data_IF_381808591610
#
_entry.id   IF_381808591610
#
_cell.length_a   1.000
_cell.length_b   1.000
_cell.length_c   1.000
_cell.angle_alpha   90.00
_cell.angle_beta   90.00
_cell.angle_gamma   90.00
#
_symmetry.space_group_name_H-M   'P 1'
#
loop_
_entity.id
_entity.type
_entity.pdbx_description
1 polymer ?
#
# COMPACT_ATOMS: atom_id res chain seq x y z
N UNK A 1 -22.77 -32.90 3.42
CA UNK A 1 -22.55 -31.81 2.41
C UNK A 1 -24.25 -31.45 1.92
N UNK A 2 -24.31 -30.75 2.00
CA UNK A 2 -26.19 -30.24 1.38
C UNK A 2 -26.04 -30.31 -0.06
N UNK A 3 -27.42 -30.88 -0.79
CA UNK A 3 -27.55 -31.22 -1.88
C UNK A 3 -27.16 -29.52 -2.86
N UNK A 4 -27.58 -28.31 -2.52
CA UNK A 4 -27.70 -27.19 -2.61
C UNK A 4 -26.39 -26.53 -3.28
N UNK A 5 -25.32 -27.11 -2.41
CA UNK A 5 -23.77 -26.30 -2.67
C UNK A 5 -23.29 -27.48 -3.98
N UNK A 6 -23.82 -28.75 -4.40
CA UNK A 6 -23.00 -29.04 -5.06
C UNK A 6 -23.65 -28.85 -6.55
N UNK A 7 -25.07 -29.05 -6.68
CA UNK A 7 -25.64 -28.06 -7.51
C UNK A 7 -25.13 -26.67 -7.90
N UNK A 8 -24.41 -25.70 -7.03
CA UNK A 8 -24.08 -24.70 -7.52
C UNK A 8 -23.14 -24.87 -8.33
N UNK A 9 -22.01 -26.21 -7.74
CA UNK A 9 -20.59 -26.01 -8.14
C UNK A 9 -20.44 -26.75 -9.56
N UNK A 10 -21.17 -26.89 -10.00
CA UNK A 10 -22.06 -27.85 -11.58
C UNK A 10 -22.15 -26.44 -12.57
N UNK A 11 -22.36 -25.13 -12.24
CA UNK A 11 -22.62 -24.16 -12.68
C UNK A 11 -21.28 -23.35 -12.88
N UNK A 12 -20.35 -23.00 -12.47
CA UNK A 12 -19.52 -21.83 -12.44
C UNK A 12 -17.91 -22.23 -13.05
N UNK A 13 -17.99 -24.03 -12.76
CA UNK A 13 -17.46 -24.44 -14.45
C UNK A 13 -17.50 -24.37 -15.95
N UNK A 14 -18.53 -24.14 -16.21
CA UNK A 14 -19.20 -23.99 -17.61
C UNK A 14 -19.08 -22.38 -18.01
N UNK A 15 -18.78 -21.80 -17.16
CA UNK A 15 -18.71 -19.99 -17.14
C UNK A 15 -17.46 -19.67 -17.51
N UNK A 16 -16.20 -20.73 -16.91
CA UNK A 16 -14.70 -20.61 -17.04
C UNK A 16 -14.77 -20.56 -18.14
N UNK A 17 -15.45 -21.45 -19.15
CA UNK A 17 -15.02 -22.07 -20.38
C UNK A 17 -14.88 -20.65 -21.55
N UNK A 18 -15.65 -19.71 -21.39
CA UNK A 18 -15.75 -18.55 -22.40
C UNK A 18 -15.24 -17.22 -21.68
N UNK A 19 -14.27 -17.05 -21.10
CA UNK A 19 -13.40 -16.14 -20.68
C UNK A 19 -12.03 -15.69 -21.17
N UNK A 20 -11.52 -16.65 -21.74
CA UNK A 20 -9.63 -17.39 -21.76
C UNK A 20 -9.49 -16.10 -22.68
N UNK A 21 -9.90 -14.99 -23.72
CA UNK A 21 -9.30 -14.17 -24.00
C UNK A 21 -9.53 -12.52 -24.14
N UNK A 22 -7.77 -12.13 -24.49
CA UNK A 22 -7.55 -10.56 -24.29
C UNK A 22 -7.34 -10.37 -22.69
N UNK A 23 -5.87 -9.94 -22.46
CA UNK A 23 -5.34 -9.50 -21.68
C UNK A 23 -3.61 -8.62 -21.90
N UNK A 24 -3.73 -7.78 -21.84
CA UNK A 24 -2.53 -6.37 -22.25
C UNK A 24 -2.88 -5.16 -22.46
N UNK A 25 -1.84 -4.07 -21.94
CA UNK A 25 -0.04 -3.60 -21.66
C UNK A 25 -0.66 -2.14 -21.63
N UNK A 26 0.74 -1.43 -20.98
CA UNK A 26 1.52 -1.85 -20.31
C UNK A 26 2.36 -0.66 -19.70
N UNK A 27 2.98 -0.62 -18.67
CA UNK A 27 4.49 0.77 -17.90
C UNK A 27 3.24 1.91 -18.17
N UNK A 28 4.33 3.42 -17.52
CA UNK A 28 5.64 3.14 -16.88
C UNK A 28 6.10 4.74 -16.61
N UNK A 29 6.47 5.14 -15.62
CA UNK A 29 7.10 6.40 -15.30
C UNK A 29 6.97 6.69 -13.68
N UNK A 30 8.21 7.43 -13.35
CA UNK A 30 8.92 7.56 -12.15
C UNK A 30 9.44 9.62 -12.13
N UNK A 31 9.28 9.97 -11.02
CA UNK A 31 9.18 11.43 -10.31
C UNK A 31 9.37 12.05 -9.52
N UNK A 32 11.06 12.71 -9.59
CA UNK A 32 11.75 13.61 -8.26
C UNK A 32 10.80 14.70 -7.91
N UNK A 33 11.07 14.74 -6.45
CA UNK A 33 9.64 15.73 -5.69
C UNK A 33 10.65 17.21 -6.30
N UNK A 34 9.08 18.01 -6.51
CA UNK A 34 9.51 19.50 -7.04
C UNK A 34 9.08 21.08 -5.70
N UNK A 35 9.61 20.50 -4.62
CA UNK A 35 9.44 21.09 -3.11
C UNK A 35 10.76 22.48 -3.54
N UNK A 36 11.66 21.65 -3.45
CA UNK A 36 12.36 23.13 -2.93
C UNK A 36 12.86 24.28 -4.25
N UNK A 37 12.73 23.39 -5.47
CA UNK A 37 12.49 24.12 -6.91
C UNK A 37 11.45 25.36 -6.29
N UNK A 38 10.18 25.28 -5.92
CA UNK A 38 8.96 26.49 -5.22
C UNK A 38 9.51 27.56 -4.36
N UNK A 39 10.53 27.42 -3.15
CA UNK A 39 10.62 28.22 -2.41
C UNK A 39 11.49 29.13 -2.76
N UNK A 40 13.16 28.68 -3.48
CA UNK A 40 13.66 29.30 -4.55
C UNK A 40 13.54 30.34 -5.42
N UNK A 41 12.18 29.85 -5.88
CA UNK A 41 11.81 30.60 -7.27
C UNK A 41 10.65 31.92 -6.65
N UNK A 42 10.11 31.74 -5.34
CA UNK A 42 9.75 32.67 -4.31
C UNK A 42 10.41 33.90 -4.09
N UNK A 43 11.90 33.24 -3.62
CA UNK A 43 12.33 34.91 -2.80
C UNK A 43 12.73 35.09 -4.18
N UNK A 44 12.98 34.77 -5.07
CA UNK A 44 13.83 35.39 -6.35
C UNK A 44 13.00 36.57 -7.05
N UNK A 45 11.38 35.74 -6.69
CA UNK A 45 10.43 36.67 -7.24
C UNK A 45 10.16 37.59 -6.32
N UNK A 46 10.73 37.67 -5.05
CA UNK A 46 10.06 38.88 -4.26
C UNK A 46 11.54 39.88 -4.16
N UNK A 47 12.28 39.35 -5.26
CA UNK A 47 13.75 40.37 -5.18
C UNK A 47 13.38 41.11 -6.58
N UNK A 48 12.82 40.93 -7.29
CA UNK A 48 12.53 41.27 -8.91
C UNK A 48 11.36 42.31 -9.15
N UNK A 49 10.66 41.95 -8.10
CA UNK A 49 9.18 43.10 -7.73
C UNK A 49 9.50 44.41 -7.15
N UNK A 50 11.00 44.24 -6.48
CA UNK A 50 11.78 45.84 -6.04
C UNK A 50 12.56 46.69 -7.39
N UNK A 51 12.58 46.52 -8.69
CA UNK A 51 12.93 47.30 -9.38
C UNK A 51 12.25 47.43 -10.89
N UNK A 52 11.02 48.44 -10.61
CA UNK A 52 10.56 49.37 -11.23
C UNK A 52 10.41 50.79 -11.32
N UNK A 53 10.85 51.73 -12.42
CA UNK A 53 11.45 52.76 -12.46
C UNK A 53 10.04 53.71 -11.38
N UNK A 54 10.87 54.55 -11.28
CA UNK A 54 10.56 56.58 -10.67
C UNK A 54 11.47 57.48 -11.42
N UNK A 55 11.13 58.55 -12.50
CA UNK A 55 11.93 59.46 -12.71
C UNK A 55 12.37 60.31 -11.61
N UNK A 56 12.83 61.07 -11.59
CA UNK A 56 13.31 62.14 -10.65
C UNK A 56 12.23 63.40 -10.65
N UNK A 57 11.75 63.66 -9.42
CA UNK A 57 11.56 65.17 -9.26
C UNK A 57 11.68 65.46 -7.75
N UNK A 58 10.89 66.12 -7.04
CA UNK A 58 11.27 66.98 -5.98
C UNK A 58 10.16 66.47 -4.59
N UNK A 59 10.98 66.56 -3.36
CA UNK A 59 9.72 66.51 -2.08
C UNK A 59 9.80 65.35 -1.11
N UNK A 60 9.96 65.20 -0.30
CA UNK A 60 9.11 64.37 1.11
C UNK A 60 10.00 63.16 1.87
N UNK A 61 11.44 64.04 1.96
CA UNK A 61 12.17 62.78 2.80
C UNK A 61 12.07 62.81 4.16
N UNK A 62 11.09 61.53 4.36
CA UNK A 62 10.67 61.21 5.84
C UNK A 62 10.36 59.43 5.89
N UNK A 63 9.77 59.13 4.39
CA UNK A 63 9.12 57.64 4.26
C UNK A 63 10.08 56.48 4.25
N UNK A 64 10.84 56.69 3.60
CA UNK A 64 12.62 55.80 2.85
C UNK A 64 13.48 55.30 4.00
N UNK A 65 13.61 55.55 4.69
CA UNK A 65 14.65 55.15 6.06
C UNK A 65 13.78 54.57 6.91
N UNK A 66 12.24 54.77 7.62
CA UNK A 66 11.32 53.62 8.15
C UNK A 66 11.19 52.43 6.86
N UNK A 67 11.36 52.38 5.80
CA UNK A 67 10.79 51.37 5.64
C UNK A 67 12.03 50.14 5.11
N UNK A 68 13.37 51.13 4.91
CA UNK A 68 14.76 50.41 5.02
C UNK A 68 15.05 50.07 6.14
N UNK A 69 14.88 50.40 7.47
CA UNK A 69 14.97 50.12 8.74
C UNK A 69 14.25 49.02 8.99
N UNK A 70 12.70 48.71 8.45
CA UNK A 70 12.00 47.86 8.72
C UNK A 70 11.97 46.41 8.24
N UNK A 71 12.97 46.75 6.54
CA UNK A 71 13.03 45.50 5.71
C UNK A 71 14.61 45.15 6.27
N UNK A 72 15.18 45.97 6.98
CA UNK A 72 16.55 45.21 7.76
C UNK A 72 16.15 44.46 8.79
N UNK A 73 15.44 44.60 9.56
CA UNK A 73 14.99 44.60 10.90
C UNK A 73 14.09 43.01 10.33
N UNK A 74 13.26 42.51 9.40
CA UNK A 74 12.47 41.68 9.25
C UNK A 74 14.07 40.83 8.24
N UNK A 75 15.35 40.96 8.00
CA UNK A 75 16.30 40.28 6.98
C UNK A 75 16.66 39.78 8.10
N UNK A 76 17.15 40.21 9.32
CA UNK A 76 17.92 39.58 10.75
C UNK A 76 16.92 38.78 11.00
N UNK A 77 15.33 38.99 11.36
CA UNK A 77 14.95 37.92 11.36
C UNK A 77 14.83 36.59 11.22
N UNK A 78 14.86 37.04 9.38
CA UNK A 78 15.06 35.54 9.04
C UNK A 78 16.56 35.03 8.85
N UNK A 79 17.37 35.64 9.04
CA UNK A 79 18.91 35.27 9.45
C UNK A 79 19.36 34.26 10.41
N UNK A 80 18.52 34.74 11.56
CA UNK A 80 18.56 33.92 12.93
C UNK A 80 17.67 32.52 12.87
N UNK A 81 16.37 32.93 12.50
CA UNK A 81 15.48 31.82 12.17
C UNK A 81 16.34 30.42 11.01
N UNK A 82 16.85 31.26 10.28
CA UNK A 82 18.16 29.75 9.45
C UNK A 82 19.04 29.33 10.58
N UNK A 83 19.91 30.13 10.96
CA UNK A 83 20.75 29.56 11.96
C UNK A 83 20.09 28.37 12.59
N UNK A 84 18.86 29.15 13.80
CA UNK A 84 18.09 28.18 14.44
C UNK A 84 18.01 26.76 13.58
N UNK A 85 17.40 26.78 12.35
CA UNK A 85 17.00 25.49 11.63
C UNK A 85 17.72 24.89 11.20
N UNK A 86 19.70 25.30 10.79
CA UNK A 86 20.78 24.35 10.66
C UNK A 86 21.48 24.41 11.89
N UNK A 87 20.80 24.65 13.01
CA UNK A 87 21.03 24.42 14.25
C UNK A 87 20.43 22.71 14.58
N UNK A 88 19.28 23.06 14.25
CA UNK A 88 17.78 21.74 13.95
C UNK A 88 18.65 20.80 13.18
N UNK A 89 18.48 21.18 12.18
CA UNK A 89 19.28 19.99 11.29
C UNK A 89 20.61 19.20 11.75
N UNK A 90 21.53 20.19 11.69
CA UNK A 90 22.55 19.69 12.97
C UNK A 90 22.43 18.62 13.89
N UNK A 91 21.41 19.32 15.18
CA UNK A 91 21.36 18.32 16.04
C UNK A 91 20.26 16.95 15.49
N UNK A 92 19.76 16.92 14.37
CA UNK A 92 19.28 16.01 13.87
C UNK A 92 20.43 14.84 12.42
N UNK A 93 21.30 15.47 12.38
CA UNK A 93 22.09 14.54 11.68
C UNK A 93 23.32 13.85 12.94
N UNK A 94 23.57 14.58 13.89
CA UNK A 94 24.34 13.80 14.86
C UNK A 94 23.67 12.97 15.75
N UNK A 95 22.05 12.67 15.54
CA UNK A 95 21.47 11.84 16.08
C UNK A 95 21.14 10.81 15.07
N UNK A 96 21.44 11.06 13.53
CA UNK A 96 21.73 10.11 12.63
C UNK A 96 22.54 9.42 12.39
N UNK A 97 24.00 9.75 12.52
CA UNK A 97 25.42 10.02 12.49
C UNK A 97 25.96 8.94 13.75
N UNK A 98 25.44 8.82 14.82
CA UNK A 98 25.37 8.14 15.86
C UNK A 98 24.76 6.94 15.13
N UNK A 99 25.65 6.13 14.58
CA UNK A 99 25.48 4.44 13.98
C UNK A 99 25.59 3.49 15.43
N UNK A 100 26.44 4.01 16.72
CA UNK A 100 26.31 3.33 17.53
C UNK A 100 25.29 2.40 18.29
N UNK A 101 24.02 2.73 18.03
CA UNK A 101 22.80 2.18 18.64
C UNK A 101 22.20 1.58 17.21
N UNK A 102 22.75 2.09 15.86
CA UNK A 102 21.91 1.38 14.61
C UNK A 102 23.02 0.20 14.62
N UNK A 103 23.46 -0.77 15.28
CA UNK A 103 24.24 -1.92 14.90
C UNK A 103 22.63 -2.81 14.68
N UNK A 104 22.54 -2.05 12.97
CA UNK A 104 21.47 -3.29 12.49
C UNK A 104 20.79 -4.76 13.05
N UNK A 105 20.05 -4.90 13.16
CA UNK A 105 19.87 -6.68 14.01
C UNK A 105 20.73 -7.71 13.26
N UNK A 106 21.63 -8.27 14.21
CA UNK A 106 22.89 -9.14 13.27
C UNK A 106 21.70 -10.33 13.05
N UNK A 107 20.68 -10.92 13.92
CA UNK A 107 19.92 -12.18 12.89
C UNK A 107 19.11 -11.31 11.43
N UNK A 108 18.88 -10.01 11.35
CA UNK A 108 18.03 -9.13 10.17
C UNK A 108 19.36 -9.37 9.18
N UNK A 109 20.43 -9.33 9.49
CA UNK A 109 21.24 -9.31 8.78
C UNK A 109 21.59 -10.26 7.83
N UNK A 110 21.79 -11.58 8.65
CA UNK A 110 21.92 -12.64 8.81
C UNK A 110 21.34 -13.55 7.75
N UNK A 111 19.87 -12.91 7.97
CA UNK A 111 19.05 -13.31 7.15
C UNK A 111 18.39 -12.76 5.93
N UNK A 112 18.88 -11.55 5.82
CA UNK A 112 18.96 -11.08 4.51
C UNK A 112 19.88 -11.84 3.62
N UNK A 113 21.57 -12.18 4.03
CA UNK A 113 22.32 -12.92 3.36
C UNK A 113 21.66 -13.90 2.63
N UNK A 114 20.86 -14.34 3.87
CA UNK A 114 20.47 -15.84 3.49
C UNK A 114 19.42 -15.77 2.43
N UNK A 115 18.28 -14.74 2.50
CA UNK A 115 16.94 -14.41 1.93
C UNK A 115 18.09 -14.12 0.25
N UNK A 116 18.95 -13.54 -0.30
CA UNK A 116 19.36 -13.37 -1.29
C UNK A 116 19.93 -14.99 -1.90
N UNK A 117 20.48 -15.68 -1.18
CA UNK A 117 20.96 -17.06 -1.67
C UNK A 117 19.34 -17.93 -2.14
N UNK A 118 18.56 -17.88 -1.04
CA UNK A 118 16.97 -18.23 -2.05
C UNK A 118 15.90 -17.15 -2.53
N UNK A 119 16.59 -16.26 -2.96
CA UNK A 119 15.93 -15.89 -3.98
C UNK A 119 16.88 -16.34 -5.30
N UNK A 120 18.23 -16.52 -5.21
CA UNK A 120 19.11 -17.16 -6.56
C UNK A 120 18.60 -18.39 -6.49
N UNK A 121 18.70 -19.64 -6.00
CA UNK A 121 17.70 -20.66 -5.68
C UNK A 121 16.65 -20.80 -6.76
N UNK A 122 15.73 -19.75 -6.04
CA UNK A 122 14.46 -19.75 -6.29
C UNK A 122 13.68 -19.10 -7.61
N UNK A 123 15.19 -18.53 -8.11
CA UNK A 123 15.08 -18.02 -9.44
C UNK A 123 15.90 -17.90 -10.76
N UNK A 124 16.76 -19.00 -10.16
CA UNK A 124 18.11 -20.46 -11.24
C UNK A 124 16.85 -21.07 -12.07
N UNK A 125 15.22 -21.70 -11.42
CA UNK A 125 14.35 -22.59 -12.27
C UNK A 125 13.82 -21.61 -13.38
N UNK A 126 13.88 -22.10 -14.37
CA UNK A 126 13.38 -20.91 -15.44
C UNK A 126 11.56 -21.31 -15.48
N UNK A 127 10.93 -22.42 -15.49
CA UNK A 127 9.63 -22.17 -15.44
C UNK A 127 9.28 -21.95 -13.81
N UNK A 128 8.01 -20.56 -13.86
CA UNK A 128 8.01 -19.86 -12.67
C UNK A 128 6.76 -20.89 -11.78
N UNK A 129 6.39 -22.04 -12.27
CA UNK A 129 5.16 -22.92 -12.00
C UNK A 129 6.13 -24.22 -10.79
N UNK A 130 6.97 -24.94 -11.61
CA UNK A 130 8.11 -25.34 -10.97
C UNK A 130 8.96 -24.82 -10.05
N UNK A 131 9.07 -23.40 -9.44
CA UNK A 131 9.24 -22.80 -8.49
C UNK A 131 8.61 -22.71 -6.92
N UNK A 132 7.76 -23.65 -7.07
CA UNK A 132 6.64 -24.16 -5.80
C UNK A 132 7.81 -24.97 -5.01
N UNK A 133 8.30 -25.80 -4.75
CA UNK A 133 8.90 -26.38 -4.11
C UNK A 133 10.17 -25.95 -3.18
N UNK A 134 10.88 -24.98 -4.00
CA UNK A 134 11.80 -23.97 -3.96
C UNK A 134 11.71 -22.84 -2.82
N UNK A 135 10.30 -22.60 -3.51
CA UNK A 135 9.78 -21.47 -2.31
C UNK A 135 9.17 -22.18 -1.07
N UNK A 136 8.95 -23.32 -1.13
CA UNK A 136 8.35 -23.80 0.38
C UNK A 136 9.21 -24.25 1.17
N UNK A 137 10.59 -24.65 0.75
CA UNK A 137 11.74 -24.78 1.16
C UNK A 137 12.86 -23.68 1.97
N UNK A 138 12.29 -22.27 1.12
CA UNK A 138 12.71 -21.27 1.57
C UNK A 138 11.92 -20.83 2.72
N UNK A 139 10.87 -21.08 2.67
CA UNK A 139 9.62 -20.44 3.77
C UNK A 139 10.50 -20.81 4.93
N UNK A 140 10.68 -22.20 4.77
CA UNK A 140 11.24 -23.17 5.78
C UNK A 140 12.29 -23.23 6.67
N UNK A 141 13.34 -22.49 5.89
CA UNK A 141 14.68 -22.32 6.02
C UNK A 141 14.65 -20.54 7.49
N UNK A 142 13.50 -19.85 7.01
CA UNK A 142 13.37 -18.66 6.89
C UNK A 142 12.05 -18.37 8.11
N UNK A 143 11.18 -19.17 8.33
CA UNK A 143 10.27 -19.23 9.15
C UNK A 143 10.52 -18.99 10.66
N UNK A 144 11.40 -19.89 11.23
CA UNK A 144 11.62 -19.34 12.74
C UNK A 144 12.22 -18.10 13.13
N UNK A 145 12.68 -17.44 12.42
CA UNK A 145 13.24 -15.97 12.15
C UNK A 145 11.80 -14.82 12.33
N UNK A 146 11.05 -15.10 11.21
CA UNK A 146 10.24 -14.51 10.90
C UNK A 146 8.86 -14.81 11.97
N UNK A 147 8.81 -15.57 12.55
CA UNK A 147 7.70 -16.78 14.00
C UNK A 147 8.26 -15.85 15.12
N UNK A 148 10.01 -15.96 15.71
CA UNK A 148 10.61 -14.63 16.48
C UNK A 148 10.52 -13.51 16.00
N UNK A 149 10.38 -12.71 15.03
CA UNK A 149 10.00 -11.27 14.55
C UNK A 149 8.86 -11.31 15.15
N UNK A 150 7.92 -11.91 14.88
CA UNK A 150 6.20 -11.62 15.01
C UNK A 150 6.06 -11.64 16.47
N UNK A 151 6.51 -13.01 17.10
CA UNK A 151 6.25 -13.23 18.31
C UNK A 151 6.86 -12.13 19.66
N UNK A 152 8.00 -11.72 19.04
CA UNK A 152 8.80 -10.29 19.82
C UNK A 152 7.99 -8.90 19.76
N UNK A 153 7.29 -8.58 18.79
CA UNK A 153 6.56 -8.24 18.35
C UNK A 153 7.47 -6.69 18.45
N UNK A 154 8.62 -7.03 17.48
CA UNK A 154 9.45 -5.89 17.26
C UNK A 154 9.21 -5.20 15.50
N UNK A 155 9.32 -4.03 15.61
CA UNK A 155 8.83 -2.66 14.87
C UNK A 155 10.12 -2.40 14.09
N UNK A 156 10.81 -2.85 13.20
CA UNK A 156 11.98 -2.83 11.96
C UNK A 156 11.78 -3.02 10.92
N UNK A 157 11.70 -2.24 9.46
CA UNK A 157 11.16 -2.97 8.35
C UNK A 157 12.02 -4.28 7.86
N UNK A 158 11.48 -5.07 8.06
CA UNK A 158 11.74 -6.31 7.79
C UNK A 158 11.25 -6.95 6.50
N UNK A 159 12.32 -6.94 5.92
CA UNK A 159 12.37 -7.43 4.29
C UNK A 159 12.18 -8.87 4.56
N UNK A 160 12.76 -10.22 5.28
CA UNK A 160 12.66 -11.61 4.68
C UNK A 160 10.98 -11.65 5.45
N UNK A 161 10.89 -10.75 6.52
CA UNK A 161 9.20 -11.51 6.90
C UNK A 161 8.49 -10.93 5.84
N UNK A 162 8.63 -9.32 4.79
CA UNK A 162 7.75 -9.40 3.85
C UNK A 162 7.80 -10.51 2.00
N UNK A 163 9.03 -11.01 2.26
CA UNK A 163 9.27 -12.25 1.02
C UNK A 163 8.76 -13.51 1.39
N UNK A 164 9.09 -14.06 2.78
CA UNK A 164 7.62 -15.23 3.74
C UNK A 164 6.36 -14.91 3.22
N UNK A 165 6.09 -13.35 3.28
CA UNK A 165 4.69 -13.64 3.12
C UNK A 165 4.13 -13.64 1.45
N UNK A 166 5.20 -12.55 0.61
CA UNK A 166 4.76 -12.94 -0.78
C UNK A 166 5.40 -14.20 -0.96
N UNK A 167 5.75 -15.19 -1.25
CA UNK A 167 5.80 -16.60 -0.73
C UNK A 167 5.01 -17.40 -0.78
N UNK A 168 4.48 -17.11 0.76
CA UNK A 168 2.88 -18.21 1.12
C UNK A 168 1.86 -17.48 0.07
N UNK A 169 2.01 -16.33 -0.03
CA UNK A 169 0.65 -16.06 -1.30
C UNK A 169 0.91 -16.31 -2.51
N UNK A 170 2.13 -16.74 -2.58
CA UNK A 170 2.14 -17.37 -3.96
C UNK A 170 1.52 -19.12 -4.19
N UNK A 171 2.41 -19.15 -2.82
CA UNK A 171 2.13 -21.03 -2.85
C UNK A 171 0.31 -21.34 -2.24
N UNK A 172 -0.45 -20.30 -2.33
CA UNK A 172 -1.35 -20.20 -2.23
C UNK A 172 -2.16 -20.74 -0.72
N UNK A 173 -0.97 -20.73 0.46
CA UNK A 173 -1.19 -20.81 2.14
C UNK A 173 -1.31 -19.74 2.65
N UNK A 174 -3.15 -19.59 2.34
CA UNK A 174 -3.23 -18.52 3.01
C UNK A 174 -3.62 -18.30 4.08
N UNK A 175 -3.59 -19.83 4.82
CA UNK A 175 -3.62 -20.03 6.56
C UNK A 175 -2.53 -18.81 7.03
N UNK A 176 -1.22 -19.35 7.11
CA UNK A 176 -0.20 -18.57 7.32
C UNK A 176 0.04 -17.15 6.53
N UNK A 177 -0.44 -16.98 5.41
CA UNK A 177 -0.38 -15.61 4.67
C UNK A 177 -0.72 -14.49 5.83
N UNK A 178 -2.12 -15.31 5.90
CA UNK A 178 -3.09 -14.16 6.01
C UNK A 178 -2.75 -13.32 7.71
N UNK A 179 -2.28 -14.05 8.82
CA UNK A 179 -1.57 -13.50 10.26
C UNK A 179 -0.80 -12.46 9.91
N UNK A 180 -0.07 -13.42 9.05
CA UNK A 180 1.54 -12.51 8.86
C UNK A 180 1.48 -11.12 8.06
N UNK A 181 0.69 -11.14 6.98
CA UNK A 181 0.59 -10.00 6.08
C UNK A 181 -0.18 -9.16 6.58
N UNK A 182 -1.63 -9.29 7.74
CA UNK A 182 -2.31 -8.28 8.26
C UNK A 182 -1.12 -7.60 9.34
N UNK A 183 -0.38 -8.07 10.29
CA UNK A 183 0.97 -8.12 11.08
C UNK A 183 1.40 -7.05 10.30
N UNK A 184 2.53 -7.14 9.38
CA UNK A 184 3.06 -6.64 8.56
C UNK A 184 2.57 -5.06 7.99
N UNK A 185 0.95 -5.11 7.53
CA UNK A 185 0.55 -4.23 7.25
C UNK A 185 0.23 -2.76 8.45
N UNK A 186 -0.27 -3.63 9.43
CA UNK A 186 -0.69 -2.86 10.88
C UNK A 186 0.85 -2.08 11.59
N UNK A 187 1.93 -2.49 10.94
CA UNK A 187 3.50 -1.87 11.35
C UNK A 187 3.42 -0.74 10.94
N UNK A 188 2.85 -0.73 9.32
CA UNK A 188 2.80 0.70 8.59
C UNK A 188 4.23 1.46 8.08
N UNK A 189 5.57 0.61 8.62
CA UNK A 189 6.76 0.52 8.38
C UNK A 189 7.23 -0.09 7.36
N UNK A 190 6.10 -1.19 6.88
CA UNK A 190 6.92 -2.41 5.85
C UNK A 190 6.62 -1.97 4.20
N UNK A 191 7.74 -2.57 3.85
CA UNK A 191 8.07 -1.83 2.32
C UNK A 191 7.70 -2.76 1.48
N UNK A 192 7.30 -2.68 0.00
CA UNK A 192 7.50 -4.25 -0.80
C UNK A 192 8.68 -4.10 -1.11
N UNK A 193 9.42 -5.12 -2.07
CA UNK A 193 11.17 -5.05 -2.35
C UNK A 193 10.14 -4.37 -3.92
N UNK A 194 11.49 -4.09 -4.52
CA UNK A 194 11.44 -2.74 -5.45
C UNK A 194 11.00 -3.07 -7.29
N UNK A 195 10.84 -4.44 -6.82
CA UNK A 195 9.87 -5.16 -7.87
C UNK A 195 8.76 -4.90 -8.02
N UNK A 196 8.14 -4.20 -6.93
CA UNK A 196 6.62 -4.32 -6.97
C UNK A 196 6.38 -2.82 -6.69
N UNK A 197 5.35 -2.35 -7.41
CA UNK A 197 4.85 -1.00 -7.78
C UNK A 197 3.85 -0.84 -7.02
N UNK A 198 3.06 -1.97 -6.08
CA UNK A 198 1.91 -1.32 -4.60
C UNK A 198 2.48 -1.11 -3.37
N UNK A 199 2.01 -0.37 -2.70
CA UNK A 199 2.32 -0.93 -1.36
C UNK A 199 1.57 -2.32 -0.92
N UNK A 200 2.52 -2.55 0.32
CA UNK A 200 1.94 -3.94 1.01
C UNK A 200 0.25 -4.21 1.41
N UNK A 201 -0.69 -3.13 1.45
CA UNK A 201 -1.87 -2.98 1.71
C UNK A 201 -2.62 -3.44 0.45
N UNK A 202 -1.78 -2.61 -0.54
CA UNK A 202 -2.72 -3.27 -2.30
C UNK A 202 -2.04 -4.54 -2.53
N UNK A 203 -1.18 -4.77 -2.12
CA UNK A 203 -0.54 -6.25 -2.77
C UNK A 203 -1.38 -7.43 -1.89
N UNK A 204 -1.52 -6.96 -0.80
CA UNK A 204 -2.38 -8.19 0.31
C UNK A 204 -3.53 -7.91 -0.46
N UNK A 205 -4.39 -6.90 -0.96
CA UNK A 205 -6.15 -6.67 -1.14
C UNK A 205 -5.48 -7.58 -2.26
N UNK A 206 -4.67 -7.35 -3.46
CA UNK A 206 -4.41 -8.05 -5.13
C UNK A 206 -4.76 -9.64 -4.52
N UNK A 207 -3.65 -10.24 -4.09
CA UNK A 207 -3.40 -11.67 -3.57
C UNK A 207 -4.63 -11.92 -2.84
N UNK A 208 -5.40 -11.49 -1.78
CA UNK A 208 -6.58 -11.96 -1.19
C UNK A 208 -7.99 -12.09 -2.49
N UNK A 209 -7.96 -10.97 -2.86
CA UNK A 209 -8.82 -10.76 -4.13
C UNK A 209 -8.94 -11.71 -5.05
N UNK A 210 -7.62 -12.57 -5.56
CA UNK A 210 -7.35 -13.44 -7.02
C UNK A 210 -7.92 -14.95 -5.73
N UNK A 211 -7.28 -14.94 -4.61
CA UNK A 211 -7.68 -16.04 -3.70
C UNK A 211 -9.05 -16.05 -3.69
N UNK A 212 -9.66 -15.19 -3.09
CA UNK A 212 -11.15 -15.71 -2.41
C UNK A 212 -12.09 -15.57 -4.19
N UNK A 213 -11.68 -14.98 -5.01
CA UNK A 213 -11.95 -15.33 -6.61
C UNK A 213 -12.33 -16.71 -6.87
N UNK A 214 -10.68 -17.43 -6.34
CA UNK A 214 -10.80 -18.69 -7.27
C UNK A 214 -11.51 -19.81 -6.03
N UNK A 215 -11.64 -19.32 -4.71
CA UNK A 215 -12.79 -19.94 -3.54
C UNK A 215 -14.22 -19.86 -4.46
N UNK A 216 -14.27 -18.60 -4.67
CA UNK A 216 -16.00 -18.48 -5.17
C UNK A 216 -16.30 -19.31 -6.26
N UNK A 217 -15.06 -18.94 -7.24
CA UNK A 217 -15.25 -20.11 -8.27
C UNK A 217 -15.19 -21.04 -8.16
N UNK A 218 -14.80 -22.22 -7.42
CA UNK A 218 -14.96 -23.00 -6.57
C UNK A 218 -15.80 -23.34 -5.70
N UNK A 219 -17.11 -22.21 -5.54
CA UNK A 219 -17.70 -22.30 -4.69
C UNK A 219 -17.92 -23.13 -3.15
N UNK A 220 -16.53 -22.29 -2.67
CA UNK A 220 -15.77 -22.53 -1.23
C UNK A 220 -15.98 -21.53 -0.75
N UNK A 221 -16.22 -21.32 0.70
CA UNK A 221 -16.17 -20.22 1.12
C UNK A 221 -14.81 -19.27 1.17
N UNK A 222 -14.89 -17.89 1.11
CA UNK A 222 -13.83 -16.71 1.49
C UNK A 222 -13.45 -16.26 2.72
N UNK A 223 -14.34 -16.84 3.66
CA UNK A 223 -14.20 -16.73 4.95
C UNK A 223 -13.72 -17.67 5.95
N UNK A 224 -12.93 -17.62 7.14
CA UNK A 224 -12.82 -16.29 7.56
C UNK A 224 -11.23 -15.02 6.55
N UNK A 225 -10.67 -15.40 5.97
CA UNK A 225 -9.74 -14.53 5.62
C UNK A 225 -9.83 -13.53 4.32
N UNK A 226 -11.38 -13.29 4.12
CA UNK A 226 -11.72 -11.92 2.99
C UNK A 226 -12.45 -11.17 4.20
N UNK A 227 -13.39 -12.04 5.28
CA UNK A 227 -13.92 -10.95 6.31
C UNK A 227 -12.63 -10.33 7.00
N UNK A 228 -11.65 -10.94 8.02
CA UNK A 228 -10.47 -10.41 8.79
C UNK A 228 -9.95 -9.29 7.69
N UNK A 229 -10.00 -9.16 6.19
CA UNK A 229 -9.02 -8.11 5.35
C UNK A 229 -10.09 -7.26 4.98
N UNK A 230 -11.45 -7.35 5.17
CA UNK A 230 -11.99 -6.35 4.89
C UNK A 230 -12.67 -5.06 6.40
N UNK A 231 -12.45 -6.21 7.80
CA UNK A 231 -12.39 -5.83 9.01
C UNK A 231 -10.93 -4.53 9.20
N UNK A 232 -10.09 -5.39 8.94
CA UNK A 232 -8.88 -4.38 8.64
C UNK A 232 -8.83 -3.52 7.88
N UNK A 233 -8.96 -3.38 6.94
CA UNK A 233 -9.30 -2.44 5.61
C UNK A 233 -10.12 -1.24 6.15
N UNK A 234 -10.97 -1.13 7.14
CA UNK A 234 -12.11 -0.71 7.48
C UNK A 234 -11.43 0.20 9.10
N UNK A 235 -11.49 -0.46 9.58
CA UNK A 235 -10.64 -0.63 10.98
C UNK A 235 -9.49 0.62 11.32
N UNK A 236 -8.49 0.34 10.08
CA UNK A 236 -7.42 1.04 10.23
C UNK A 236 -7.91 2.28 8.62
N UNK A 237 -8.46 2.12 8.30
CA UNK A 237 -8.73 2.99 7.21
C UNK A 237 -7.89 3.12 6.42
N UNK A 238 -7.81 1.87 5.42
CA UNK A 238 -6.55 1.98 4.58
C UNK A 238 -6.77 2.78 3.80
N UNK A 239 -5.65 3.34 3.24
CA UNK A 239 -5.64 4.47 1.94
C UNK A 239 -5.21 3.66 0.72
N UNK A 240 -6.24 3.12 0.23
CA UNK A 240 -6.44 2.25 -1.15
C UNK A 240 -6.60 3.07 -2.70
N UNK A 241 -6.23 2.67 -3.42
CA UNK A 241 -6.79 3.54 -5.10
C UNK A 241 -8.33 2.84 -4.65
N UNK A 242 -9.45 3.87 -5.36
CA UNK A 242 -10.83 3.29 -4.88
C UNK A 242 -11.09 2.21 -6.09
N UNK A 243 -10.64 1.87 -7.17
CA UNK A 243 -10.20 0.15 -8.03
C UNK A 243 -9.98 -0.50 -7.09
N UNK A 244 -8.81 -0.83 -6.58
CA UNK A 244 -8.83 -1.82 -5.57
C UNK A 244 -9.86 -1.87 -4.12
N UNK A 245 -10.12 -0.70 -3.61
CA UNK A 245 -10.79 -1.08 -2.87
C UNK A 245 -12.30 -1.28 -3.07
N UNK A 246 -13.12 -1.12 -4.20
CA UNK A 246 -14.11 -1.28 -4.91
C UNK A 246 -14.08 -2.50 -5.15
N UNK A 247 -12.93 -3.11 -5.58
CA UNK A 247 -13.21 -4.65 -6.36
C UNK A 247 -13.25 -5.51 -5.06
N UNK A 248 -12.37 -4.90 -3.63
CA UNK A 248 -12.62 -5.92 -2.26
C UNK A 248 -14.21 -5.69 -1.72
N UNK A 249 -14.82 -4.56 -2.09
CA UNK A 249 -16.32 -4.84 -1.53
C UNK A 249 -17.11 -5.99 -2.19
N UNK A 250 -17.03 -5.42 -3.71
CA UNK A 250 -17.28 -6.78 -4.76
C UNK A 250 -17.07 -7.84 -4.33
N UNK A 251 -16.09 -8.16 -4.18
CA UNK A 251 -15.92 -10.16 -3.86
C UNK A 251 -16.07 -10.18 -2.61
N UNK A 252 -16.66 -9.00 -1.41
CA UNK A 252 -17.08 -9.59 -0.38
C UNK A 252 -18.13 -9.67 -0.22
N UNK A 253 -19.48 -8.54 -1.70
CA UNK A 253 -20.49 -8.83 -1.81
C UNK A 253 -20.66 -10.43 -2.34
N UNK A 254 -20.15 -10.55 -3.13
CA UNK A 254 -19.96 -11.92 -3.75
C UNK A 254 -20.19 -13.29 -2.94
N UNK A 255 -19.09 -12.93 -1.72
CA UNK A 255 -19.11 -14.29 -1.20
C UNK A 255 -20.09 -14.24 -0.24
N UNK A 256 -20.95 -13.03 0.66
CA UNK A 256 -22.38 -13.08 1.53
C UNK A 256 -23.48 -13.89 0.66
N UNK A 257 -23.24 -13.16 -0.68
CA UNK A 257 -24.60 -13.61 -1.79
C UNK A 257 -24.60 -15.14 -2.22
N UNK A 258 -23.46 -15.85 -2.24
CA UNK A 258 -22.64 -17.08 -2.05
C UNK A 258 -23.37 -17.91 -0.36
N UNK A 259 -23.20 -17.53 0.42
CA UNK A 259 -24.08 -17.61 1.44
C UNK A 259 -25.52 -17.35 2.26
N UNK A 260 -25.72 -16.94 0.94
CA UNK A 260 -27.29 -16.21 0.97
C UNK A 260 -27.55 -14.92 1.95
N UNK A 261 -26.73 -14.40 2.11
CA UNK A 261 -26.19 -13.21 2.64
C UNK A 261 -27.01 -11.96 2.21
N UNK A 262 -28.21 -12.31 1.92
CA UNK A 262 -28.37 -11.00 0.84
C UNK A 262 -28.55 -9.46 1.39
N UNK A 263 -28.96 -9.30 2.84
CA UNK A 263 -28.95 -8.22 2.71
C UNK A 263 -27.28 -7.16 3.44
N UNK A 264 -26.16 -7.91 4.29
CA UNK A 264 -24.93 -7.74 4.31
C UNK A 264 -24.44 -7.33 2.52
N UNK A 265 -25.16 -8.64 1.69
CA UNK A 265 -24.43 -8.64 0.41
C UNK A 265 -24.53 -7.07 -0.40
N UNK A 266 -25.91 -6.77 -0.38
CA UNK A 266 -26.39 -5.78 -0.79
C UNK A 266 -25.83 -4.40 -0.61
N UNK A 267 -25.38 -4.42 0.92
CA UNK A 267 -24.60 -2.98 1.31
C UNK A 267 -23.21 -3.20 1.03
N UNK A 268 -22.60 -3.91 0.92
CA UNK A 268 -20.66 -4.35 0.40
C UNK A 268 -21.45 -4.20 -1.04
N UNK A 269 -22.34 -4.73 -1.87
CA UNK A 269 -22.06 -4.06 -3.57
C UNK A 269 -22.40 -2.55 -3.37
N UNK A 270 -23.24 -1.96 -2.62
CA UNK A 270 -23.60 -0.87 -2.45
C UNK A 270 -22.58 0.42 -2.52
N UNK A 271 -21.82 -0.01 -1.28
CA UNK A 271 -20.60 0.52 -0.57
C UNK A 271 -19.26 0.70 -1.48
N UNK A 272 -19.40 -0.94 -2.45
CA UNK A 272 -18.55 -0.65 -4.20
C UNK A 272 -18.72 0.21 -5.24
N UNK A 273 -20.40 0.21 -4.89
CA UNK A 273 -20.45 1.00 -6.07
C UNK A 273 -19.84 2.64 -5.95
N UNK A 274 -20.21 3.46 -4.62
CA UNK A 274 -19.83 4.30 -3.99
C UNK A 274 -18.67 4.87 -3.98
N UNK A 275 -17.76 3.88 -3.75
CA UNK A 275 -16.34 3.83 -3.86
C UNK A 275 -16.02 3.94 -4.92
N UNK A 276 -16.69 3.13 -5.81
CA UNK A 276 -16.26 3.23 -7.28
C UNK A 276 -17.63 2.79 -8.29
N UNK A 277 -17.57 4.31 -9.17
CA UNK A 277 -19.17 4.14 -9.72
C UNK A 277 -18.82 2.58 -11.19
N UNK A 278 -18.07 2.43 -11.51
CA UNK A 278 -17.37 1.33 -12.30
C UNK A 278 -17.19 -0.24 -11.72
N UNK A 279 -17.25 -0.41 -10.63
CA UNK A 279 -16.97 -1.54 -9.96
C UNK A 279 -18.00 -2.97 -10.56
N UNK A 280 -19.07 -2.52 -10.83
CA UNK A 280 -19.48 -3.59 -11.86
C UNK A 280 -21.00 -3.99 -11.17
N UNK A 281 -21.02 -3.74 -9.79
CA UNK A 281 -22.26 -4.48 -9.25
C UNK A 281 -23.55 -3.90 -9.47
N UNK A 282 -24.02 -2.79 -10.50
CA UNK A 282 -25.10 -2.17 -10.75
C UNK A 282 -26.14 -3.22 -11.05
N UNK A 283 -25.81 -4.40 -12.18
CA UNK A 283 -27.51 -5.24 -12.18
C UNK A 283 -27.52 -6.14 -10.92
N UNK A 284 -26.51 -6.31 -9.92
CA UNK A 284 -26.66 -7.40 -8.69
C UNK A 284 -27.51 -7.11 -7.40
N UNK A 285 -26.91 -5.68 -7.70
CA UNK A 285 -27.70 -4.61 -6.72
C UNK A 285 -29.61 -4.45 -7.08
N UNK A 286 -30.15 -4.25 -7.99
CA UNK A 286 -31.31 -4.59 -8.58
C UNK A 286 -31.67 -6.00 -7.77
N UNK A 287 -31.39 -6.78 -8.31
CA UNK A 287 -31.71 -8.24 -8.15
C UNK A 287 -32.11 -8.95 -6.69
N UNK A 288 -31.05 -7.71 -5.72
CA UNK A 288 -31.25 -8.16 -4.40
C UNK A 288 -32.43 -7.41 -3.75
N UNK A 289 -32.00 -5.86 -4.71
CA UNK A 289 -33.03 -5.15 -3.92
C UNK A 289 -34.52 -5.36 -3.77
N UNK A 290 -34.51 -5.91 -5.80
CA UNK A 290 -36.02 -6.52 -5.90
C UNK A 290 -36.75 -7.70 -5.02
N UNK A 291 -35.53 -8.80 -4.37
CA UNK A 291 -35.03 -9.65 -3.81
C UNK A 291 -36.25 -9.72 -2.55
N UNK A 292 -35.73 -8.84 -1.66
CA UNK A 292 -35.83 -7.86 -0.68
C UNK A 292 -36.87 -6.92 -0.55
N UNK A 293 -37.35 -6.90 -1.57
CA UNK A 293 -38.99 -5.96 -1.54
C UNK A 293 -38.27 -4.19 -1.16
N UNK A 294 -37.28 -3.87 -1.49
CA UNK A 294 -36.73 -2.82 -1.64
C UNK A 294 -36.43 -2.11 -2.89
#
# INVERSE_FOLDING_TARGET
MNLIKKRQMDRLANLNKQKGAHKSEAKGGNAKPKTVSKLRKQLQKKAEVKVVDTPADSTGSDGSEADLKNLKDDVSDLENRVDDAESEIQAIKEKLDDESDFVGNPELETHKQMLVGLMDEVTSVEDIEERAPYKAEAIKRLEDFVNGFVSSGARYPNIVAVWVMIWLFDLKDIGRAMPLALHLVSQKIQLMPGRFNSNIATFVCDQVYDWAKAQLDAHKSSGPYLEQLIEAMEAEKWELNKVVKGKMYVIYGKHLDALAEYEPALNAYETAMDINPQAGAKKRIRELQAKLKL
#
